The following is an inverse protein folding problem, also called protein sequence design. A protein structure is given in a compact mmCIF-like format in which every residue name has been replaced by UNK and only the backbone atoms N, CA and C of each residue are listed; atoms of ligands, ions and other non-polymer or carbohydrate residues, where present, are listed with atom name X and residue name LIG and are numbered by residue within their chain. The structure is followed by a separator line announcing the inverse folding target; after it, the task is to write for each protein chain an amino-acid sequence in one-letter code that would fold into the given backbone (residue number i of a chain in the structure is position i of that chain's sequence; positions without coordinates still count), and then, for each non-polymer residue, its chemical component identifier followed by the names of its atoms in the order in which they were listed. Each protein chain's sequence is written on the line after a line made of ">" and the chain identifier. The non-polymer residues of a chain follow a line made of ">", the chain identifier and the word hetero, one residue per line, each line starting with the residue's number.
data_IF_116150449081
#
_entry.id   IF_116150449081
#
_cell.length_a   1.000
_cell.length_b   1.000
_cell.length_c   1.000
_cell.angle_alpha   90.00
_cell.angle_beta   90.00
_cell.angle_gamma   90.00
#
_symmetry.space_group_name_H-M   'P 1'
#
loop_
_entity.id
_entity.type
_entity.pdbx_description
1 polymer ?
#
# COMPACT_ATOMS: atom_id res chain seq x y z
N UNK A 1 1.52 59.82 -6.07
CA UNK A 1 3.11 58.68 -5.90
C UNK A 1 2.56 58.43 -4.40
N UNK A 2 2.48 59.49 -3.57
CA UNK A 2 2.22 58.68 -2.14
C UNK A 2 0.83 57.71 -1.80
N UNK A 3 -0.20 57.84 -2.39
CA UNK A 3 -1.45 56.94 -2.41
C UNK A 3 -0.87 55.51 -2.91
N UNK A 4 -0.03 55.84 -3.99
CA UNK A 4 0.22 54.53 -5.01
C UNK A 4 1.38 53.33 -3.67
N UNK A 5 1.98 53.87 -3.84
CA UNK A 5 3.01 53.74 -2.67
C UNK A 5 2.10 53.16 -1.08
N UNK A 6 1.83 53.86 -0.47
CA UNK A 6 0.47 53.10 0.59
C UNK A 6 0.10 52.10 -0.09
N UNK A 7 -0.92 51.96 -1.49
CA UNK A 7 -1.19 50.70 -1.99
C UNK A 7 -0.33 49.30 -1.98
N UNK A 8 0.83 49.60 -2.59
CA UNK A 8 2.01 48.97 -2.82
C UNK A 8 2.21 48.22 -1.37
N UNK A 9 2.67 49.29 -0.38
CA UNK A 9 2.84 48.51 1.01
C UNK A 9 1.68 47.77 1.52
N UNK A 10 0.45 48.25 1.71
CA UNK A 10 -0.62 47.11 1.96
C UNK A 10 -0.52 45.95 1.27
N UNK A 11 -0.65 45.70 -0.15
CA UNK A 11 -0.53 44.72 -0.98
C UNK A 11 0.28 43.52 -0.62
N UNK A 12 1.78 44.47 -0.74
CA UNK A 12 3.41 43.49 -0.24
C UNK A 12 2.37 42.98 1.20
N UNK A 13 1.77 43.55 1.98
CA UNK A 13 1.51 43.12 3.84
C UNK A 13 0.86 42.09 3.52
N UNK A 14 -0.66 41.62 2.58
CA UNK A 14 -1.62 41.12 2.57
C UNK A 14 -1.19 39.84 2.21
N UNK A 15 -0.14 39.91 0.99
CA UNK A 15 0.88 38.74 0.33
C UNK A 15 1.70 38.03 1.92
N UNK A 16 2.26 38.77 2.32
CA UNK A 16 3.20 38.01 3.32
C UNK A 16 2.40 37.52 4.25
N UNK A 17 1.49 38.20 4.84
CA UNK A 17 0.67 37.39 5.79
C UNK A 17 -0.41 36.18 5.33
N UNK A 18 -0.90 36.14 3.94
CA UNK A 18 -1.36 35.37 3.44
C UNK A 18 -0.62 34.19 3.41
N UNK A 19 0.70 34.24 2.42
CA UNK A 19 1.46 33.52 2.33
C UNK A 19 2.32 32.84 3.65
N UNK A 20 2.21 33.57 4.89
CA UNK A 20 2.57 32.94 5.97
C UNK A 20 1.53 32.13 6.48
N UNK A 21 0.20 33.19 6.46
CA UNK A 21 -1.05 31.73 6.69
C UNK A 21 -0.87 30.55 5.94
N UNK A 22 -0.82 30.43 4.75
CA UNK A 22 -0.85 29.59 3.65
C UNK A 22 0.53 28.29 4.18
N UNK A 23 1.32 28.51 4.47
CA UNK A 23 2.34 27.69 5.32
C UNK A 23 2.36 26.86 6.42
N UNK A 24 1.81 27.98 7.58
CA UNK A 24 1.75 27.46 8.32
C UNK A 24 0.25 26.62 8.79
N UNK A 25 -0.58 26.59 7.62
CA UNK A 25 -1.63 25.85 8.06
C UNK A 25 -0.90 24.18 7.00
N UNK A 26 -0.15 24.49 5.80
CA UNK A 26 0.55 23.45 5.32
C UNK A 26 1.54 22.69 6.49
N UNK A 27 2.01 23.02 6.72
CA UNK A 27 2.80 22.84 8.58
C UNK A 27 2.34 21.82 9.54
N UNK A 28 0.67 22.18 9.40
CA UNK A 28 -0.06 21.01 10.59
C UNK A 28 -0.27 19.84 9.98
N UNK A 29 0.10 19.71 8.42
CA UNK A 29 -0.39 18.28 8.06
C UNK A 29 0.47 17.04 8.26
N UNK A 30 -0.21 16.24 9.02
CA UNK A 30 0.92 15.23 9.58
C UNK A 30 0.60 14.08 9.20
N UNK A 31 1.37 13.11 8.88
CA UNK A 31 1.02 11.35 8.36
C UNK A 31 -0.32 11.08 9.65
N UNK A 32 -0.62 10.14 8.76
CA UNK A 32 -1.92 8.92 9.61
C UNK A 32 -0.85 7.98 9.02
N UNK A 33 0.14 7.18 10.04
CA UNK A 33 0.55 5.61 10.04
C UNK A 33 -0.89 4.51 9.93
N UNK A 34 -0.74 3.87 8.61
CA UNK A 34 -1.68 2.89 8.47
C UNK A 34 -0.59 1.51 8.29
N UNK A 35 -0.79 0.94 9.12
CA UNK A 35 -0.21 -0.21 9.37
C UNK A 35 -0.67 -1.57 8.03
N UNK A 36 0.10 -1.97 6.90
CA UNK A 36 -0.84 -2.82 6.33
C UNK A 36 -1.22 -4.49 6.99
N UNK A 37 -0.35 -4.29 7.70
CA UNK A 37 -1.17 -6.13 8.80
C UNK A 37 -2.27 -5.82 9.66
N UNK A 38 -2.82 -4.88 9.55
CA UNK A 38 -4.21 -4.62 10.53
C UNK A 38 -5.15 -5.43 9.76
N UNK A 39 -5.76 -5.17 8.59
CA UNK A 39 -6.73 -5.66 7.94
C UNK A 39 -6.37 -6.72 6.91
N UNK A 40 -6.68 -7.99 6.97
CA UNK A 40 -6.06 -8.99 6.17
C UNK A 40 -7.82 -9.03 5.46
N UNK A 41 -7.45 -9.54 3.98
CA UNK A 41 -8.23 -10.21 3.00
C UNK A 41 -7.91 -11.49 2.60
N UNK A 42 -8.89 -12.47 2.16
CA UNK A 42 -8.37 -13.73 1.65
C UNK A 42 -8.48 -13.49 0.07
N UNK A 43 -8.05 -14.48 -0.78
CA UNK A 43 -7.79 -14.95 -2.11
C UNK A 43 -7.90 -16.47 -2.23
N UNK A 44 -9.01 -16.48 -2.66
CA UNK A 44 -9.17 -18.33 -3.13
C UNK A 44 -8.70 -18.26 -4.80
N UNK A 45 -7.61 -19.33 -5.14
CA UNK A 45 -7.64 -19.33 -6.48
C UNK A 45 -7.76 -20.76 -7.11
N UNK A 46 -7.19 -21.15 -7.96
CA UNK A 46 -7.04 -23.02 -9.01
C UNK A 46 -5.66 -22.72 -9.33
N UNK A 47 -4.72 -23.89 -8.97
CA UNK A 47 -3.13 -23.64 -9.17
C UNK A 47 -3.20 -25.39 -9.84
N UNK A 48 -3.02 -25.56 -11.19
CA UNK A 48 -2.86 -27.10 -12.21
C UNK A 48 -1.80 -27.63 -11.57
N UNK A 49 -0.32 -27.16 -11.93
CA UNK A 49 0.96 -28.44 -11.53
C UNK A 49 1.91 -27.72 -10.71
N UNK A 50 2.01 -25.98 -10.35
CA UNK A 50 2.45 -25.84 -9.66
C UNK A 50 2.52 -24.43 -9.01
N UNK A 51 3.37 -23.94 -7.96
CA UNK A 51 2.74 -22.32 -7.27
C UNK A 51 4.24 -22.19 -7.07
N UNK A 52 4.35 -20.84 -7.55
CA UNK A 52 5.73 -19.91 -7.22
C UNK A 52 5.04 -18.40 -6.78
N UNK A 53 4.84 -18.76 -5.43
CA UNK A 53 5.10 -17.60 -4.35
C UNK A 53 6.14 -16.73 -4.39
N UNK A 54 6.12 -15.62 -5.30
CA UNK A 54 7.45 -14.45 -5.04
C UNK A 54 7.58 -13.86 -3.14
N UNK A 55 8.71 -13.80 -2.50
CA UNK A 55 8.91 -13.53 -1.30
C UNK A 55 9.49 -12.23 -1.30
N UNK A 56 9.79 -11.71 -2.43
CA UNK A 56 10.39 -10.27 -2.46
C UNK A 56 9.63 -9.34 -3.27
N UNK A 57 8.84 -8.07 -2.88
CA UNK A 57 8.41 -7.24 -3.67
C UNK A 57 8.61 -5.73 -3.58
N UNK A 58 8.45 -5.23 -4.37
CA UNK A 58 8.56 -3.54 -4.17
C UNK A 58 6.89 -2.86 -4.21
N UNK A 59 6.75 -2.14 -2.93
CA UNK A 59 5.34 -1.67 -2.66
C UNK A 59 5.48 -0.07 -2.93
N UNK A 60 4.71 0.53 -3.82
CA UNK A 60 4.47 1.86 -4.51
C UNK A 60 4.96 2.73 -3.14
N UNK A 61 4.45 2.55 -1.93
CA UNK A 61 4.22 3.74 -1.14
C UNK A 61 4.92 3.36 0.55
N UNK A 62 5.58 1.85 -0.02
CA UNK A 62 6.37 1.46 1.23
C UNK A 62 7.83 1.15 0.94
N UNK A 63 8.39 0.72 -0.30
CA UNK A 63 9.60 0.56 -1.07
C UNK A 63 9.94 -1.12 -0.33
N UNK A 64 10.71 -1.77 -0.65
CA UNK A 64 11.17 -2.72 -0.36
C UNK A 64 11.14 -3.85 0.55
N UNK A 65 9.72 -4.85 0.53
CA UNK A 65 9.35 -5.56 1.70
C UNK A 65 9.57 -6.94 1.38
N UNK A 66 9.88 -7.81 2.46
CA UNK A 66 9.92 -9.10 2.58
C UNK A 66 8.23 -9.56 2.57
N UNK A 67 7.83 -10.84 1.75
CA UNK A 67 6.84 -11.59 2.24
C UNK A 67 6.98 -12.95 2.58
N UNK A 68 6.38 -12.95 4.36
CA UNK A 68 6.58 -14.19 5.16
C UNK A 68 5.66 -14.62 5.25
N UNK A 69 5.70 -16.17 4.95
CA UNK A 69 4.42 -17.15 5.46
C UNK A 69 4.52 -17.33 6.88
N UNK A 70 3.73 -17.29 7.26
CA UNK A 70 3.63 -17.38 8.72
C UNK A 70 2.64 -18.89 9.21
N UNK A 71 1.76 -18.94 8.42
CA UNK A 71 1.04 -20.41 8.03
C UNK A 71 0.98 -20.98 6.54
N UNK A 72 1.35 -22.01 6.36
CA UNK A 72 1.13 -22.94 5.35
C UNK A 72 0.79 -24.65 6.31
N UNK A 73 -0.55 -24.73 5.45
CA UNK A 73 -0.89 -25.52 5.89
C UNK A 73 -2.14 -26.70 5.31
N UNK A 74 -2.02 -27.81 4.34
CA UNK A 74 -3.09 -28.48 4.07
C UNK A 74 -4.11 -28.33 4.82
N UNK A 75 -5.50 -28.16 4.15
CA UNK A 75 -7.12 -27.83 4.43
C UNK A 75 -7.69 -29.48 3.33
N UNK A 76 -8.62 -30.16 4.59
CA UNK A 76 -9.06 -30.93 3.81
C UNK A 76 -10.67 -30.77 3.28
N UNK A 77 -10.52 -29.63 3.20
CA UNK A 77 -11.97 -29.06 2.89
C UNK A 77 -12.01 -28.21 1.67
N UNK A 78 -10.94 -28.01 1.35
CA UNK A 78 -10.40 -27.04 -0.24
C UNK A 78 -10.28 -28.24 -1.43
N UNK A 79 -10.48 -27.86 -2.31
CA UNK A 79 -10.72 -28.95 -3.69
C UNK A 79 -8.74 -28.94 -3.63
N UNK A 80 -8.60 -30.08 -4.29
CA UNK A 80 -7.10 -30.67 -4.35
C UNK A 80 -6.24 -29.52 -5.03
N UNK A 81 -6.60 -28.81 -5.86
CA UNK A 81 -5.80 -28.01 -6.48
C UNK A 81 -6.14 -26.88 -5.90
N UNK A 82 -6.62 -26.17 -5.05
CA UNK A 82 -7.21 -24.97 -4.65
C UNK A 82 -6.07 -24.11 -3.35
N UNK A 83 -5.90 -23.16 -3.77
CA UNK A 83 -4.63 -22.31 -2.82
C UNK A 83 -5.56 -20.79 -2.46
N UNK A 84 -5.34 -20.86 -1.38
CA UNK A 84 -6.58 -19.49 -0.45
C UNK A 84 -5.17 -19.41 0.43
N UNK A 85 -4.79 -17.76 0.00
CA UNK A 85 -4.08 -16.95 0.49
C UNK A 85 -4.67 -15.63 1.34
N UNK A 86 -4.26 -15.72 2.31
CA UNK A 86 -4.45 -14.56 3.26
C UNK A 86 -3.66 -13.76 3.70
N UNK A 87 -4.05 -12.44 3.36
CA UNK A 87 -3.13 -11.69 2.92
C UNK A 87 -3.57 -9.91 3.06
N UNK A 88 -2.43 -8.70 3.48
CA UNK A 88 -2.96 -7.31 3.66
C UNK A 88 -4.08 -6.87 2.51
N UNK A 89 -5.24 -6.11 2.83
CA UNK A 89 -6.30 -5.78 2.44
C UNK A 89 -5.67 -4.56 1.21
N UNK A 90 -4.84 -3.94 1.96
CA UNK A 90 -4.33 -2.55 0.65
C UNK A 90 -3.21 -3.10 -0.58
N UNK A 91 -3.12 -4.61 -0.63
CA UNK A 91 -2.47 -5.26 -1.10
C UNK A 91 -3.37 -6.33 -2.53
N UNK A 92 -2.87 -6.48 -3.50
CA UNK A 92 -3.90 -7.42 -4.30
C UNK A 92 -2.58 -8.64 -4.88
N UNK A 93 -3.22 -10.05 -5.28
CA UNK A 93 -2.16 -10.43 -5.65
C UNK A 93 -2.62 -10.76 -7.41
N UNK A 94 -1.29 -10.65 -7.81
CA UNK A 94 -1.40 -11.03 -9.44
C UNK A 94 -0.91 -12.68 -9.30
N UNK A 95 -1.83 -13.12 -10.23
CA UNK A 95 -1.55 -14.56 -10.40
C UNK A 95 -1.24 -14.55 -11.88
N UNK A 96 -0.26 -14.87 -12.60
CA UNK A 96 0.42 -15.35 -14.14
C UNK A 96 0.61 -16.70 -14.31
N UNK A 97 0.29 -17.37 -14.53
CA UNK A 97 0.05 -19.29 -14.64
C UNK A 97 0.47 -19.88 -13.21
N UNK A 98 1.65 -20.15 -13.02
CA UNK A 98 1.81 -20.68 -11.63
C UNK A 98 2.96 -19.76 -10.93
N UNK A 99 2.60 -18.32 -11.19
CA UNK A 99 3.66 -17.30 -10.64
C UNK A 99 2.40 -16.52 -9.74
N UNK A 100 2.42 -16.16 -8.65
CA UNK A 100 1.81 -15.24 -7.63
C UNK A 100 2.87 -14.37 -7.07
N UNK A 101 2.54 -13.18 -7.16
CA UNK A 101 3.10 -11.91 -7.03
C UNK A 101 2.38 -10.86 -6.13
N UNK A 102 2.60 -10.44 -4.73
CA UNK A 102 2.19 -9.41 -4.00
C UNK A 102 2.53 -8.13 -4.23
N UNK A 103 1.26 -7.55 -5.27
CA UNK A 103 1.51 -6.15 -5.29
C UNK A 103 0.44 -4.82 -4.90
N UNK A 104 1.30 -3.70 -4.59
CA UNK A 104 -0.12 -2.36 -3.76
C UNK A 104 -0.31 -2.10 -5.18
N UNK A 105 -1.56 -1.64 -5.15
CA UNK A 105 -2.37 -0.83 -6.39
C UNK A 105 -1.18 0.39 -6.27
N UNK A 106 -0.94 0.67 -7.18
CA UNK A 106 -0.55 2.09 -7.43
C UNK A 106 -1.05 2.84 -6.67
N UNK A 107 -0.58 3.74 -5.76
CA UNK A 107 -0.84 4.78 -4.99
C UNK A 107 -1.00 6.10 -5.98
N UNK A 108 -2.06 6.15 -6.74
CA UNK A 108 -2.48 7.85 -6.94
C UNK A 108 -2.38 8.24 -5.99
N UNK A 109 -1.07 8.96 -5.48
CA UNK A 109 -0.89 10.42 -4.97
C UNK A 109 -1.65 11.28 -6.06
N UNK A 110 -2.64 11.25 -5.25
CA UNK A 110 -4.55 11.28 -6.15
C UNK A 110 -4.24 12.90 -6.91
N UNK A 111 -3.89 13.04 -8.21
CA UNK A 111 -4.23 13.82 -9.41
C UNK A 111 -5.43 14.50 -9.01
N UNK A 112 -6.26 14.02 -8.24
CA UNK A 112 -7.73 15.23 -8.12
C UNK A 112 -7.76 15.83 -7.14
N UNK A 113 -7.99 17.05 -7.51
CA UNK A 113 -8.37 18.45 -6.00
C UNK A 113 -8.84 17.72 -4.87
N UNK A 114 -9.85 16.95 -4.86
CA UNK A 114 -10.44 16.67 -4.02
C UNK A 114 -9.83 15.89 -2.35
N UNK A 115 -8.71 15.11 -3.06
CA UNK A 115 -8.20 14.61 -2.03
C UNK A 115 -7.08 15.83 -1.53
N UNK A 116 -6.62 16.26 -2.11
CA UNK A 116 -5.47 17.56 -1.81
C UNK A 116 -6.40 18.36 -0.94
N UNK A 117 -7.51 18.79 -0.78
CA UNK A 117 -8.59 19.43 -0.36
C UNK A 117 -8.71 18.77 1.11
N UNK A 118 -8.82 17.48 1.12
CA UNK A 118 -9.47 16.79 1.99
C UNK A 118 -8.30 16.82 3.02
N UNK A 119 -6.98 16.47 2.31
CA UNK A 119 -5.88 16.55 3.31
C UNK A 119 -5.62 18.23 4.00
N UNK A 120 -5.58 19.28 3.12
CA UNK A 120 -5.65 20.49 3.86
C UNK A 120 -7.00 21.01 4.77
N UNK A 121 -8.15 20.05 4.68
CA UNK A 121 -9.36 19.92 5.88
C UNK A 121 -8.71 19.25 6.83
N UNK A 122 -8.33 18.17 6.68
CA UNK A 122 -8.11 16.99 7.50
C UNK A 122 -6.96 17.21 8.63
N UNK A 123 -6.02 18.17 7.58
CA UNK A 123 -4.17 18.37 8.78
C UNK A 123 -3.84 16.75 8.42
N UNK A 124 -4.43 15.97 7.36
CA UNK A 124 -3.55 14.36 7.77
C UNK A 124 -3.35 13.52 6.17
N UNK A 125 -2.47 13.00 5.74
CA UNK A 125 -2.59 12.06 4.83
C UNK A 125 -1.91 10.87 5.10
N UNK A 126 -2.61 9.91 4.86
CA UNK A 126 -2.21 8.16 5.09
C UNK A 126 -1.26 8.19 4.44
N UNK A 127 0.31 7.00 5.58
CA UNK A 127 0.99 6.98 4.99
C UNK A 127 1.60 5.36 6.04
N UNK A 128 1.44 4.58 4.32
CA UNK A 128 1.58 2.77 4.87
C UNK A 128 2.68 2.54 5.14
N UNK A 129 3.02 1.64 6.32
CA UNK A 129 4.20 1.26 6.49
C UNK A 129 3.88 -0.47 6.99
N UNK A 130 5.28 -1.14 6.51
CA UNK A 130 5.53 -2.85 7.00
C UNK A 130 6.05 -2.72 8.16
N UNK A 131 5.52 -3.54 9.33
CA UNK A 131 6.63 -3.45 10.22
C UNK A 131 7.43 -4.33 9.35
N UNK A 132 8.89 -4.06 10.12
CA UNK A 132 10.35 -4.88 9.65
C UNK A 132 10.33 -5.16 8.63
N UNK A 133 10.08 -4.05 7.38
CA UNK A 133 9.57 -4.38 5.78
C UNK A 133 8.96 -5.68 5.60
N UNK A 134 8.09 -6.50 6.60
CA UNK A 134 7.99 -7.49 6.65
C UNK A 134 6.43 -7.77 6.22
N UNK A 135 5.84 -8.61 5.30
CA UNK A 135 4.42 -8.71 4.69
C UNK A 135 3.45 -9.98 5.26
N UNK A 136 3.24 -10.02 6.34
CA UNK A 136 2.60 -12.01 6.31
C UNK A 136 1.68 -12.13 5.86
N UNK A 137 2.19 -13.85 5.34
CA UNK A 137 0.62 -14.14 4.68
C UNK A 137 0.68 -15.65 5.07
N UNK A 138 -0.89 -15.69 5.18
CA UNK A 138 -0.78 -17.54 5.68
C UNK A 138 -1.54 -17.82 4.51
N UNK A 139 -1.57 -19.64 4.42
CA UNK A 139 -1.55 -20.14 3.10
C UNK A 139 -2.20 -21.33 3.56
N UNK A 140 -3.37 -21.57 3.03
CA UNK A 140 -4.43 -23.37 2.66
C UNK A 140 -4.07 -23.54 1.38
N UNK A 141 -4.08 -24.98 1.42
CA UNK A 141 -3.93 -25.73 0.18
C UNK A 141 -4.71 -26.78 0.36
N UNK A 142 -5.53 -27.05 -1.31
CA UNK A 142 -5.83 -28.49 -1.10
C UNK A 142 -4.59 -29.56 -1.19
N UNK A 143 -4.98 -31.25 -0.74
CA UNK A 143 -4.02 -32.01 -1.25
C UNK A 143 -3.24 -31.92 -1.90
N UNK A 144 -3.94 -31.54 -3.01
CA UNK A 144 -2.62 -31.93 -4.69
C UNK A 144 -1.73 -31.16 -4.85
N UNK A 145 -1.44 -29.94 -3.61
CA UNK A 145 -0.71 -28.82 -4.08
C UNK A 145 0.85 -29.63 -3.15
N UNK A 146 0.64 -30.30 -2.07
CA UNK A 146 1.21 -30.40 -0.59
C UNK A 146 2.83 -30.35 -1.04
N UNK A 147 3.14 -30.31 -2.57
CA UNK A 147 4.75 -30.62 -2.63
C UNK A 147 5.32 -29.75 -3.85
N UNK A 148 4.17 -28.78 -4.04
CA UNK A 148 3.97 -27.85 -5.31
C UNK A 148 4.13 -26.16 -5.15
N UNK A 149 4.41 -26.20 -3.93
CA UNK A 149 4.26 -24.88 -3.35
C UNK A 149 5.94 -24.06 -3.64
N UNK A 150 6.19 -23.21 -4.20
CA UNK A 150 7.46 -22.97 -4.13
C UNK A 150 7.92 -21.65 -3.70
N UNK A 151 8.31 -21.09 -2.16
CA UNK A 151 9.02 -19.82 -2.32
C UNK A 151 9.98 -19.43 -2.80
N UNK A 152 9.96 -18.13 -4.06
CA UNK A 152 10.95 -17.81 -4.79
C UNK A 152 11.40 -16.34 -4.18
N UNK A 153 12.59 -16.32 -3.65
CA UNK A 153 13.27 -15.27 -2.96
C UNK A 153 14.20 -14.16 -4.52
N UNK A 154 13.17 -13.94 -5.84
CA UNK A 154 14.56 -13.47 -6.79
C UNK A 154 13.40 -12.86 -7.68
N UNK A 155 14.17 -11.38 -7.74
CA UNK A 155 13.42 -9.96 -9.09
C UNK A 155 13.67 -10.42 -10.26
N UNK A 156 14.38 -11.85 -10.52
CA UNK A 156 14.96 -12.06 -11.89
C UNK A 156 13.71 -12.20 -12.70
#
# INVERSE_FOLDING_TARGET
>A
MRKLTTLLILSILLFVVGAGTFIYELSQIQPNEIDLSKETQTMTTSMQDQCRLYTKTYLSSVGDVRVVVDEMAEDDKLPDNALVITYPKMLHIVQDDDKLDLQMDDYEMSKDFKTIFNTFRTKSYDEYFANNDEIHVSIRYGKGLKDKITLVDDYY
#
